data_IF_927492675111
#
_entry.id   IF_927492675111
#
_cell.length_a   1.000
_cell.length_b   1.000
_cell.length_c   1.000
_cell.angle_alpha   90.00
_cell.angle_beta   90.00
_cell.angle_gamma   90.00
#
_symmetry.space_group_name_H-M   'P 1'
#
loop_
_entity.id
_entity.type
_entity.pdbx_description
1 polymer ?
#
# COMPACT_ATOMS: atom_id res chain seq x y z
N UNK A 1 -24.42 7.85 39.60
CA UNK A 1 -23.97 8.70 37.81
C UNK A 1 -22.37 7.95 38.05
N UNK A 2 -21.36 8.26 39.07
CA UNK A 2 -20.38 8.46 39.45
C UNK A 2 -19.28 6.83 39.32
N UNK A 3 -20.36 5.42 39.53
CA UNK A 3 -20.03 4.08 38.89
C UNK A 3 -19.89 3.77 37.52
N UNK A 4 -21.00 4.45 36.57
CA UNK A 4 -21.04 3.99 35.21
C UNK A 4 -19.98 4.70 34.54
N UNK A 5 -19.19 5.75 34.64
CA UNK A 5 -18.32 7.07 34.43
C UNK A 5 -17.15 6.13 34.37
N UNK A 6 -16.96 5.93 36.12
CA UNK A 6 -15.43 4.83 36.46
C UNK A 6 -15.24 3.25 35.43
N UNK A 7 -16.50 2.43 35.55
CA UNK A 7 -16.32 1.46 34.92
C UNK A 7 -15.92 1.93 33.19
N UNK A 8 -17.01 2.50 32.43
CA UNK A 8 -16.56 3.01 31.03
C UNK A 8 -14.84 4.18 30.76
N UNK A 9 -14.70 4.66 31.49
CA UNK A 9 -12.75 4.75 31.73
C UNK A 9 -11.86 3.68 31.40
N UNK A 10 -12.79 3.02 32.62
CA UNK A 10 -11.85 1.88 32.86
C UNK A 10 -11.82 0.78 31.11
N UNK A 11 -13.05 0.22 30.65
CA UNK A 11 -12.66 -0.23 29.64
C UNK A 11 -12.18 0.59 28.41
N UNK A 12 -12.33 1.65 28.30
CA UNK A 12 -12.24 3.01 27.47
C UNK A 12 -10.26 2.64 27.69
N UNK A 13 -9.61 2.79 28.94
CA UNK A 13 -8.56 2.51 28.99
C UNK A 13 -7.51 1.28 28.68
N UNK A 14 -8.43 0.40 28.93
CA UNK A 14 -7.86 -1.61 29.03
C UNK A 14 -8.24 -1.58 27.25
N UNK A 15 -8.80 -1.06 26.40
CA UNK A 15 -9.19 -0.98 24.89
C UNK A 15 -8.49 -0.43 24.11
N UNK A 16 -7.93 0.77 24.23
CA UNK A 16 -7.00 1.65 23.94
C UNK A 16 -5.45 0.91 24.46
N UNK A 17 -4.94 0.84 25.49
CA UNK A 17 -3.81 0.37 25.92
C UNK A 17 -3.41 -1.44 26.03
N UNK A 18 -4.68 -1.86 26.15
CA UNK A 18 -4.09 -3.40 26.71
C UNK A 18 -4.40 -4.43 25.59
N UNK A 19 -5.55 -3.94 24.75
CA UNK A 19 -6.15 -5.21 23.36
C UNK A 19 -5.43 -5.73 23.01
N UNK A 20 -4.29 -4.44 22.58
CA UNK A 20 -3.17 -5.20 21.59
C UNK A 20 -2.18 -6.29 22.33
N UNK A 21 -2.30 -6.80 23.22
CA UNK A 21 -1.10 -7.43 24.23
C UNK A 21 -1.97 -8.64 24.79
N UNK A 22 -3.41 -8.90 24.29
CA UNK A 22 -4.04 -9.72 24.64
C UNK A 22 -4.54 -10.33 23.38
N UNK A 23 -4.21 -9.70 21.87
CA UNK A 23 -4.19 -10.48 20.69
C UNK A 23 -3.01 -11.19 20.42
N UNK A 24 -2.97 -13.01 20.28
CA UNK A 24 -2.01 -13.26 19.96
C UNK A 24 -1.46 -12.89 19.06
N UNK A 25 -0.04 -12.41 18.62
CA UNK A 25 0.45 -12.19 17.96
C UNK A 25 0.58 -13.05 16.45
N UNK A 26 -0.15 -12.78 15.45
CA UNK A 26 -1.18 -13.36 14.89
C UNK A 26 -0.24 -13.48 13.68
N UNK A 27 0.73 -15.04 14.00
CA UNK A 27 1.57 -15.64 12.92
C UNK A 27 0.32 -16.67 12.03
N UNK A 28 0.14 -15.83 11.19
CA UNK A 28 -0.69 -17.22 10.42
C UNK A 28 -0.57 -18.75 10.65
N UNK A 29 -0.86 -19.52 11.08
CA UNK A 29 -0.80 -20.54 9.96
C UNK A 29 -0.67 -20.43 8.76
N UNK A 30 -0.02 -21.53 8.19
CA UNK A 30 0.28 -21.44 6.56
C UNK A 30 -0.70 -22.01 5.92
N UNK A 31 -1.58 -21.22 5.57
CA UNK A 31 -3.05 -21.59 4.92
C UNK A 31 -3.17 -20.59 3.91
N UNK A 32 -3.11 -21.20 2.15
CA UNK A 32 -3.24 -20.20 1.20
C UNK A 32 -4.57 -19.50 1.33
N UNK A 33 -4.78 -18.25 1.66
CA UNK A 33 -6.13 -17.27 1.95
C UNK A 33 -6.11 -17.18 0.38
N UNK A 34 -7.07 -16.98 -0.65
CA UNK A 34 -7.12 -16.76 -2.07
C UNK A 34 -8.24 -15.52 -1.01
N UNK A 35 -8.17 -14.13 -0.74
CA UNK A 35 -8.75 -13.32 -0.70
C UNK A 35 -9.74 -12.58 -1.58
N UNK A 36 -10.57 -13.42 -1.92
CA UNK A 36 -12.02 -13.01 -2.89
C UNK A 36 -12.42 -11.90 -2.06
N UNK A 37 -12.22 -10.45 -1.90
CA UNK A 37 -13.01 -9.23 -2.01
C UNK A 37 -14.53 -9.42 -2.16
N UNK A 38 -15.17 -9.40 -1.30
CA UNK A 38 -16.46 -9.46 -0.87
C UNK A 38 -16.97 -8.77 -2.08
N UNK A 39 -17.69 -9.35 -3.29
CA UNK A 39 -18.12 -8.40 -4.17
C UNK A 39 -19.57 -7.99 -3.88
N UNK A 40 -19.64 -6.78 -3.13
CA UNK A 40 -20.86 -6.10 -2.19
C UNK A 40 -21.41 -4.88 -3.20
N UNK A 41 -21.31 -5.29 -4.76
CA UNK A 41 -22.04 -4.83 -5.78
C UNK A 41 -22.50 -5.30 -6.52
N UNK A 42 -23.60 -6.44 -7.32
CA UNK A 42 -24.33 -6.97 -8.73
C UNK A 42 -24.08 -6.29 -9.74
N UNK A 43 -22.27 -5.39 -9.93
CA UNK A 43 -23.02 -5.49 -11.22
C UNK A 43 -22.20 -6.26 -11.80
N UNK A 44 -23.17 -6.89 -12.61
CA UNK A 44 -22.94 -7.68 -13.75
C UNK A 44 -22.05 -7.35 -15.03
N UNK A 45 -20.61 -7.81 -14.56
CA UNK A 45 -19.54 -8.16 -15.68
C UNK A 45 -18.20 -8.35 -14.63
N UNK A 46 -18.05 -9.48 -14.85
CA UNK A 46 -16.29 -9.71 -14.28
C UNK A 46 -15.63 -9.27 -15.70
N UNK A 47 -15.31 -7.84 -15.55
CA UNK A 47 -14.23 -7.71 -16.56
C UNK A 47 -12.92 -8.54 -16.29
N UNK A 48 -12.63 -9.80 -17.33
CA UNK A 48 -10.95 -10.22 -16.70
C UNK A 48 -10.82 -9.52 -17.62
N UNK A 49 -9.60 -8.46 -16.76
CA UNK A 49 -8.68 -8.17 -17.11
C UNK A 49 -7.91 -9.11 -17.64
N UNK A 50 -7.14 -9.05 -18.80
CA UNK A 50 -6.20 -9.67 -19.34
C UNK A 50 -4.98 -9.07 -18.08
N UNK A 51 -4.85 -10.44 -17.09
CA UNK A 51 -3.54 -10.27 -16.53
C UNK A 51 -2.50 -10.15 -17.92
N UNK A 52 -1.48 -8.95 -17.32
CA UNK A 52 -0.39 -9.36 -17.94
C UNK A 52 0.12 -10.45 -17.89
N UNK A 53 0.29 -11.73 -18.58
CA UNK A 53 0.84 -12.71 -18.29
C UNK A 53 2.15 -12.31 -17.60
N UNK A 54 2.43 -13.08 -15.56
CA UNK A 54 3.38 -12.47 -14.58
C UNK A 54 3.94 -13.84 -14.80
N UNK A 55 4.42 -14.03 -15.93
CA UNK A 55 5.37 -15.34 -16.26
C UNK A 55 6.65 -14.61 -15.65
N UNK A 56 7.10 -14.73 -14.26
CA UNK A 56 8.10 -14.64 -13.79
C UNK A 56 9.15 -13.99 -14.49
N UNK A 57 9.64 -12.74 -14.12
CA UNK A 57 10.61 -12.18 -14.83
C UNK A 57 11.27 -11.37 -14.08
N UNK A 58 11.83 -12.35 -12.64
CA UNK A 58 12.75 -12.11 -11.78
C UNK A 58 14.21 -12.67 -12.12
N UNK A 59 14.61 -12.90 -13.17
CA UNK A 59 15.44 -13.56 -13.43
C UNK A 59 16.40 -13.26 -15.06
N UNK A 60 16.10 -11.86 -15.64
CA UNK A 60 16.84 -11.81 -16.70
C UNK A 60 16.99 -9.90 -16.24
N UNK A 61 18.21 -9.40 -15.53
CA UNK A 61 18.91 -8.28 -15.37
C UNK A 61 20.02 -8.57 -15.15
N UNK A 62 21.22 -9.39 -16.33
CA UNK A 62 22.01 -9.17 -15.74
C UNK A 62 22.90 -9.69 -17.58
N UNK A 63 23.36 -8.24 -18.13
CA UNK A 63 24.18 -8.10 -18.85
C UNK A 63 23.87 -6.24 -19.15
N UNK A 64 24.83 -5.65 -19.80
CA UNK A 64 26.58 -5.89 -20.03
C UNK A 64 27.02 -4.59 -19.76
N UNK A 65 27.81 -4.02 -18.32
CA UNK A 65 29.01 -2.62 -18.31
C UNK A 65 29.90 -3.02 -18.90
N UNK A 66 31.05 -2.52 -19.21
CA UNK A 66 32.19 -2.70 -19.66
C UNK A 66 33.04 -2.20 -18.79
N UNK A 67 33.92 -3.57 -18.26
CA UNK A 67 35.55 -3.27 -17.70
C UNK A 67 35.85 -1.87 -18.04
N UNK A 68 36.46 -1.01 -16.40
CA UNK A 68 37.77 -0.76 -16.28
C UNK A 68 37.59 0.08 -14.76
N UNK A 69 37.94 -0.67 -14.26
CA UNK A 69 39.67 -0.30 -13.04
C UNK A 69 39.57 -0.84 -11.80
N UNK A 70 40.48 -1.72 -11.52
CA UNK A 70 40.88 -2.55 -10.17
C UNK A 70 40.45 -1.67 -9.18
N UNK A 71 39.79 -1.20 -8.10
CA UNK A 71 40.36 -0.69 -7.04
C UNK A 71 38.75 -1.63 -5.34
N UNK A 72 40.02 -2.34 -4.95
CA UNK A 72 39.89 -2.92 -3.57
C UNK A 72 38.64 -3.16 -3.31
N UNK A 73 38.71 -4.62 -2.98
CA UNK A 73 37.84 -5.37 -2.56
C UNK A 73 37.50 -5.60 -1.05
N UNK A 74 36.45 -4.03 -0.72
CA UNK A 74 35.31 -4.60 0.32
C UNK A 74 34.24 -4.96 -0.36
N UNK A 75 33.87 -5.97 0.41
CA UNK A 75 32.93 -6.81 0.60
C UNK A 75 31.83 -6.45 0.66
N UNK A 76 31.02 -6.13 -0.37
CA UNK A 76 29.97 -5.45 -0.91
C UNK A 76 28.71 -6.21 -1.29
N UNK A 77 29.12 -6.93 -0.31
CA UNK A 77 27.56 -7.76 0.20
C UNK A 77 26.35 -7.70 -0.77
N UNK A 78 26.06 -8.09 -2.03
CA UNK A 78 24.88 -7.72 -2.95
C UNK A 78 23.42 -7.63 -1.58
N UNK A 79 22.77 -6.51 -1.07
CA UNK A 79 21.92 -6.50 -0.27
C UNK A 79 20.45 -7.99 -0.94
N UNK A 80 20.03 -8.43 -0.48
CA UNK A 80 19.04 -9.23 -0.87
C UNK A 80 17.87 -8.51 -1.23
N UNK A 81 17.16 -9.02 -2.31
CA UNK A 81 15.88 -8.04 -2.15
C UNK A 81 15.32 -8.59 -1.22
N UNK A 82 13.95 -7.51 -0.60
CA UNK A 82 13.05 -7.50 0.60
C UNK A 82 12.05 -8.53 -0.08
N UNK A 83 11.42 -9.35 0.65
CA UNK A 83 9.91 -10.03 0.50
C UNK A 83 8.84 -9.48 1.44
N UNK A 84 7.54 -9.60 0.97
CA UNK A 84 6.59 -9.17 2.00
C UNK A 84 6.71 -9.64 2.88
N UNK A 85 7.57 -11.14 3.13
CA UNK A 85 7.85 -11.66 4.56
C UNK A 85 8.41 -11.00 5.72
N UNK A 86 9.76 -10.05 4.72
CA UNK A 86 10.45 -9.33 5.65
C UNK A 86 9.90 -7.78 6.03
N UNK A 87 9.07 -7.52 5.70
CA UNK A 87 8.59 -6.09 6.06
C UNK A 87 7.12 -6.23 6.83
N UNK A 88 7.32 -5.45 7.63
CA UNK A 88 5.65 -5.10 8.32
C UNK A 88 5.30 -3.98 7.93
N UNK A 89 4.13 -3.60 7.45
CA UNK A 89 3.31 -2.89 6.71
C UNK A 89 2.65 -2.39 7.86
N UNK A 90 2.62 -1.00 8.25
CA UNK A 90 1.62 0.10 9.13
C UNK A 90 1.01 0.78 8.29
N UNK A 91 -0.19 0.76 8.12
CA UNK A 91 -1.64 1.42 7.76
C UNK A 91 -1.36 2.93 9.05
N UNK A 92 -1.38 4.08 8.78
CA UNK A 92 -1.02 4.63 9.91
C UNK A 92 -1.96 6.38 9.08
N UNK A 93 -2.73 7.02 9.82
CA UNK A 93 -3.51 8.48 9.09
C UNK A 93 -2.57 9.35 8.96
N UNK A 94 -3.07 10.38 8.27
CA UNK A 94 -2.02 11.66 8.11
C UNK A 94 -1.04 12.04 9.00
N UNK A 95 -0.28 13.11 8.90
CA UNK A 95 0.83 13.30 10.22
C UNK A 95 0.00 14.59 11.05
N UNK A 96 -0.82 15.12 10.48
CA UNK A 96 -1.99 16.08 10.40
C UNK A 96 -2.86 15.41 11.41
N UNK A 97 -3.37 14.70 11.48
CA UNK A 97 -4.32 13.95 12.43
C UNK A 97 -3.84 13.87 13.60
N UNK A 98 -5.07 14.63 14.32
CA UNK A 98 -4.58 14.85 16.07
C UNK A 98 -4.76 13.91 17.01
N UNK A 99 -4.37 14.11 18.13
CA UNK A 99 -4.18 12.79 18.85
C UNK A 99 -5.17 12.36 19.41
N UNK A 100 -6.42 13.19 19.71
CA UNK A 100 -7.57 12.22 20.03
C UNK A 100 -8.28 11.53 18.65
N UNK A 101 -7.83 12.02 17.94
CA UNK A 101 -8.12 11.52 16.71
C UNK A 101 -7.98 9.91 16.73
N UNK A 102 -6.63 10.18 16.81
CA UNK A 102 -5.73 8.81 16.39
C UNK A 102 -6.08 7.84 17.55
N UNK A 103 -6.54 8.20 18.91
CA UNK A 103 -6.82 7.39 19.84
C UNK A 103 -8.13 6.83 19.41
N UNK A 104 -9.05 7.46 19.12
CA UNK A 104 -10.52 7.06 18.64
C UNK A 104 -10.56 5.94 17.35
N UNK A 105 -9.64 6.76 16.51
CA UNK A 105 -9.46 5.95 15.41
C UNK A 105 -9.10 4.48 16.27
N UNK A 106 -7.99 4.21 17.12
CA UNK A 106 -7.57 2.99 17.40
C UNK A 106 -8.58 2.03 18.52
N UNK A 107 -9.19 2.61 18.46
CA UNK A 107 -10.48 2.52 19.75
C UNK A 107 -11.06 1.60 19.05
N UNK A 108 -11.57 2.65 17.47
CA UNK A 108 -12.44 2.12 16.77
C UNK A 108 -12.31 1.05 16.48
N UNK A 109 -10.76 0.34 15.63
CA UNK A 109 -10.04 -0.70 15.23
C UNK A 109 -9.87 -1.63 16.00
N UNK A 110 -9.91 -1.38 17.01
CA UNK A 110 -10.14 -2.24 18.56
C UNK A 110 -11.05 -2.89 18.71
N UNK A 111 -12.41 -1.98 19.01
CA UNK A 111 -13.62 -2.83 18.60
C UNK A 111 -14.07 -3.95 17.19
N UNK A 112 -13.78 -3.19 16.42
CA UNK A 112 -14.29 -4.07 15.19
C UNK A 112 -13.56 -5.09 15.21
N UNK A 113 -12.13 -5.31 16.21
CA UNK A 113 -11.57 -6.59 16.01
C UNK A 113 -12.18 -8.03 17.07
N UNK A 114 -12.70 -6.77 18.24
CA UNK A 114 -13.81 -7.24 19.36
C UNK A 114 -14.80 -7.98 18.48
N UNK A 115 -15.53 -7.27 17.79
CA UNK A 115 -16.95 -7.54 17.32
C UNK A 115 -16.55 -8.96 16.49
N UNK A 116 -15.23 -8.76 15.52
CA UNK A 116 -14.97 -10.13 14.76
C UNK A 116 -14.68 -10.97 15.83
N UNK A 117 -14.30 -11.01 16.71
CA UNK A 117 -13.91 -12.21 17.72
C UNK A 117 -15.17 -12.57 18.45
N UNK A 118 -15.76 -12.05 18.48
CA UNK A 118 -17.07 -11.79 19.81
C UNK A 118 -18.06 -12.95 18.54
N UNK A 119 -17.88 -12.56 17.13
CA UNK A 119 -19.35 -13.24 16.52
C UNK A 119 -18.34 -13.77 15.02
N UNK A 120 -17.52 -14.48 15.84
CA UNK A 120 -17.02 -15.73 14.85
C UNK A 120 -16.72 -15.28 13.41
N UNK A 121 -17.01 -13.54 13.15
CA UNK A 121 -16.48 -13.11 12.09
C UNK A 121 -14.77 -12.64 11.25
N UNK A 122 -14.66 -13.27 10.04
CA UNK A 122 -13.26 -13.01 9.73
C UNK A 122 -13.13 -11.47 10.03
N UNK A 123 -12.11 -11.33 10.61
CA UNK A 123 -11.20 -9.91 10.50
C UNK A 123 -11.22 -8.85 9.33
N UNK A 124 -11.29 -7.90 8.80
CA UNK A 124 -10.99 -7.05 7.38
C UNK A 124 -9.76 -7.51 7.69
N UNK A 125 -9.07 -7.18 6.45
CA UNK A 125 -7.70 -7.66 5.92
C UNK A 125 -6.83 -6.00 6.05
N UNK A 126 -7.54 -5.55 5.63
CA UNK A 126 -6.92 -3.97 6.30
C UNK A 126 -8.59 -2.91 6.45
N UNK A 127 -8.47 -2.25 7.89
CA UNK A 127 -8.49 -1.00 8.11
C UNK A 127 -8.15 0.33 7.94
N UNK A 128 -8.83 0.90 6.62
CA UNK A 128 -8.05 2.26 6.26
C UNK A 128 -9.37 3.27 7.11
N UNK A 129 -8.54 4.29 7.73
CA UNK A 129 -9.16 5.58 8.12
C UNK A 129 -9.67 5.99 6.80
N UNK A 130 -11.33 6.60 7.51
CA UNK A 130 -12.14 7.48 6.45
C UNK A 130 -11.32 8.97 6.83
N UNK A 131 -11.33 9.82 5.91
CA UNK A 131 -11.07 10.52 6.00
C UNK A 131 -9.89 11.45 4.77
N UNK A 132 -9.81 10.45 3.34
CA UNK A 132 -9.28 11.11 2.17
C UNK A 132 -8.04 10.71 2.25
N UNK A 133 -7.15 10.65 3.33
CA UNK A 133 -5.58 10.01 2.86
C UNK A 133 -5.36 9.11 4.31
N UNK A 134 -4.10 8.41 3.84
CA UNK A 134 -3.40 7.48 5.08
C UNK A 134 -1.90 7.57 4.14
N UNK A 135 -1.03 6.97 5.50
CA UNK A 135 0.44 6.71 5.43
C UNK A 135 0.62 5.36 5.33
N UNK A 136 1.40 4.72 4.66
CA UNK A 136 2.00 3.15 4.88
C UNK A 136 3.25 3.42 5.06
N UNK A 137 3.63 2.78 6.13
CA UNK A 137 4.75 2.43 6.61
C UNK A 137 5.33 1.13 6.45
N UNK A 138 6.77 1.16 5.76
CA UNK A 138 7.53 -0.76 6.21
C UNK A 138 8.18 -0.30 7.09
N UNK A 139 8.31 -1.30 8.14
CA UNK A 139 9.21 -1.19 9.41
C UNK A 139 9.67 -3.17 8.49
N UNK A 140 11.37 -2.75 8.61
CA UNK A 140 11.82 -4.27 9.02
C UNK A 140 12.41 -4.80 10.16
N UNK A 141 13.26 -5.81 10.83
CA UNK A 141 13.67 -5.78 11.50
C UNK A 141 15.29 -5.84 11.28
N UNK A 142 15.64 -4.76 12.27
CA UNK A 142 17.34 -4.64 12.13
C UNK A 142 17.79 -5.78 13.26
N UNK A 143 18.45 -6.26 13.35
CA UNK A 143 19.00 -7.21 14.09
C UNK A 143 20.70 -7.00 14.97
N UNK A 144 21.19 -5.69 14.52
CA UNK A 144 21.61 -5.31 15.32
C UNK A 144 22.48 -5.41 16.71
N UNK A 145 23.38 -6.35 17.51
CA UNK A 145 23.27 -6.69 18.85
C UNK A 145 22.30 -7.56 19.06
N UNK A 146 21.19 -8.60 18.31
CA UNK A 146 20.85 -9.23 18.98
C UNK A 146 19.21 -9.01 19.61
N UNK A 147 19.14 -7.61 19.55
CA UNK A 147 17.86 -7.40 20.12
C UNK A 147 17.29 -6.88 18.39
N UNK A 148 15.93 -7.51 18.32
CA UNK A 148 15.00 -7.40 17.03
C UNK A 148 13.96 -6.15 17.07
N UNK A 149 15.04 -4.68 16.64
CA UNK A 149 13.65 -3.78 16.84
C UNK A 149 13.25 -3.27 15.46
N UNK A 150 12.40 -3.22 15.34
CA UNK A 150 11.52 -2.32 14.01
C UNK A 150 12.26 -1.59 13.62
N UNK A 151 12.52 -1.27 12.55
CA UNK A 151 13.08 -0.01 11.95
C UNK A 151 12.15 0.68 10.77
N UNK A 152 11.69 1.76 10.88
CA UNK A 152 10.69 2.24 9.60
C UNK A 152 12.23 2.26 8.57
N UNK A 153 11.94 2.02 7.54
CA UNK A 153 12.17 1.58 5.91
C UNK A 153 11.96 2.17 4.88
N UNK A 154 10.69 2.88 5.15
CA UNK A 154 9.69 3.12 4.10
C UNK A 154 8.36 4.08 4.37
N UNK A 155 8.09 5.21 3.84
CA UNK A 155 6.64 5.98 3.77
C UNK A 155 6.15 6.19 2.40
N UNK A 156 5.02 6.06 2.34
CA UNK A 156 3.90 5.74 1.25
C UNK A 156 2.58 6.66 1.75
N UNK A 157 2.52 7.89 1.22
CA UNK A 157 1.36 8.23 1.24
C UNK A 157 0.38 7.77 0.09
N UNK A 158 -0.77 7.90 0.20
CA UNK A 158 -2.22 7.27 -0.59
C UNK A 158 -3.05 7.95 -0.39
N UNK A 159 -4.31 8.24 -0.95
CA UNK A 159 -5.78 8.35 -0.69
C UNK A 159 -6.43 6.84 -0.04
N UNK A 160 -7.55 7.28 0.22
CA UNK A 160 -8.01 6.05 0.71
C UNK A 160 -9.79 6.37 0.39
N UNK A 161 -10.00 6.77 -0.41
CA UNK A 161 -11.01 7.54 -0.77
C UNK A 161 -10.97 7.54 -1.84
N UNK A 162 -12.40 6.80 -2.84
CA UNK A 162 -12.61 6.96 -4.00
C UNK A 162 -12.73 8.47 -4.50
N UNK A 163 -11.87 8.62 -5.47
CA UNK A 163 -12.10 9.97 -6.18
C UNK A 163 -13.10 10.25 -6.74
N UNK A 164 -13.46 11.36 -6.97
CA UNK A 164 -14.73 12.10 -7.83
C UNK A 164 -14.66 11.44 -9.37
N UNK A 165 -15.68 11.35 -10.13
CA UNK A 165 -15.80 10.96 -11.35
C UNK A 165 -15.34 11.95 -12.65
N UNK A 166 -14.37 11.93 -12.93
CA UNK A 166 -14.10 12.86 -13.98
C UNK A 166 -13.64 12.60 -15.39
N UNK A 167 -14.62 13.18 -16.28
CA UNK A 167 -14.18 13.05 -17.86
C UNK A 167 -12.77 12.32 -18.30
N UNK A 168 -11.39 12.64 -17.63
CA UNK A 168 -10.34 12.81 -18.01
C UNK A 168 -9.94 11.44 -17.72
N UNK A 169 -10.57 10.93 -16.67
CA UNK A 169 -10.27 9.40 -16.01
C UNK A 169 -11.38 8.63 -17.14
N UNK A 170 -12.42 8.67 -17.43
CA UNK A 170 -12.92 8.22 -17.88
C UNK A 170 -12.51 7.70 -19.11
N UNK A 171 -11.78 8.94 -20.21
CA UNK A 171 -11.35 8.58 -21.42
C UNK A 171 -10.16 7.94 -21.29
N UNK A 172 -9.14 8.48 -20.39
CA UNK A 172 -7.80 7.40 -20.46
C UNK A 172 -8.12 6.35 -19.97
N UNK A 173 -9.09 6.07 -18.97
CA UNK A 173 -9.39 4.22 -18.89
C UNK A 173 -10.19 3.67 -20.23
N UNK A 174 -10.71 4.43 -20.83
CA UNK A 174 -11.22 3.91 -22.17
C UNK A 174 -10.27 3.84 -22.81
N UNK A 175 -9.84 4.79 -23.56
CA UNK A 175 -8.46 4.69 -24.11
C UNK A 175 -7.12 3.47 -23.72
N UNK A 176 -6.80 2.88 -22.62
CA UNK A 176 -5.71 2.57 -22.47
C UNK A 176 -6.51 1.10 -22.34
N UNK A 177 -7.62 0.66 -21.49
CA UNK A 177 -8.14 -0.21 -21.27
C UNK A 177 -9.41 -0.56 -22.26
N UNK A 178 -10.20 -0.07 -22.56
CA UNK A 178 -11.38 -0.40 -23.30
C UNK A 178 -12.71 -0.32 -22.61
N UNK A 179 -12.79 0.24 -21.49
CA UNK A 179 -13.42 -0.16 -20.27
C UNK A 179 -14.25 1.40 -20.06
N UNK A 180 -15.72 1.37 -20.65
CA UNK A 180 -16.98 2.44 -20.71
C UNK A 180 -17.43 1.88 -19.45
N UNK A 181 -17.77 1.46 -18.37
CA UNK A 181 -18.33 1.79 -17.19
C UNK A 181 -17.28 2.64 -16.24
N UNK A 182 -18.28 3.60 -15.55
CA UNK A 182 -17.77 4.64 -14.10
C UNK A 182 -16.68 4.02 -14.07
N UNK A 183 -15.62 4.47 -13.22
CA UNK A 183 -14.62 3.96 -12.93
C UNK A 183 -14.16 4.81 -11.65
N UNK A 184 -13.66 4.13 -10.39
CA UNK A 184 -13.02 4.81 -9.26
C UNK A 184 -11.38 4.94 -9.46
N UNK A 185 -10.85 6.37 -8.91
CA UNK A 185 -9.66 6.35 -8.40
C UNK A 185 -8.95 6.53 -7.45
N UNK A 186 -7.72 5.87 -7.20
CA UNK A 186 -7.15 6.39 -5.72
C UNK A 186 -5.82 7.08 -6.33
N UNK A 187 -5.43 7.54 -5.56
CA UNK A 187 -3.82 8.62 -5.63
C UNK A 187 -2.82 7.83 -5.08
N UNK A 188 -1.46 8.20 -5.22
CA UNK A 188 -0.66 8.37 -4.64
C UNK A 188 -0.10 9.00 -4.79
N UNK A 189 0.63 9.58 -3.36
CA UNK A 189 0.70 11.14 -3.08
C UNK A 189 2.60 11.26 -3.17
N UNK A 190 2.88 10.60 -2.16
CA UNK A 190 4.54 10.13 -2.67
C UNK A 190 4.57 8.92 -1.91
N UNK A 191 5.90 8.55 -2.51
CA UNK A 191 6.73 7.65 -1.90
C UNK A 191 8.15 7.97 -1.75
N UNK A 192 8.22 7.28 -0.32
CA UNK A 192 10.21 7.78 0.19
C UNK A 192 10.23 6.03 0.92
N UNK A 193 11.15 5.77 -0.03
CA UNK A 193 12.58 4.90 0.87
C UNK A 193 13.87 4.81 1.24
N UNK A 194 13.91 5.00 2.33
CA UNK A 194 15.00 5.34 3.76
C UNK A 194 16.30 4.92 2.14
N UNK A 195 17.54 6.06 2.16
CA UNK A 195 18.65 5.71 0.97
C UNK A 195 19.16 4.26 1.53
N UNK A 196 19.70 3.94 1.88
CA UNK A 196 19.81 2.56 2.97
C UNK A 196 18.92 1.19 2.28
N UNK A 197 17.86 1.65 2.19
CA UNK A 197 17.09 0.34 1.29
C UNK A 197 16.90 0.38 0.62
N UNK A 198 17.11 1.49 -0.19
CA UNK A 198 17.07 1.70 -1.48
C UNK A 198 17.55 0.20 -2.51
N UNK A 199 16.86 -0.05 -3.75
CA UNK A 199 17.44 -1.51 -4.59
C UNK A 199 16.84 -2.54 -3.74
N UNK A 200 16.30 -2.51 -2.50
CA UNK A 200 15.70 -4.23 -1.77
C UNK A 200 14.44 -4.37 -2.23
N UNK A 201 13.66 -3.69 -3.54
CA UNK A 201 12.16 -4.20 -3.30
C UNK A 201 11.35 -3.66 -3.23
N UNK A 202 11.45 -2.72 -2.09
CA UNK A 202 10.40 -2.14 -1.15
C UNK A 202 9.45 -1.56 -1.91
N UNK A 203 9.51 -0.63 -2.77
CA UNK A 203 9.11 0.25 -3.45
C UNK A 203 8.12 -0.62 -4.36
N UNK A 204 7.84 -1.70 -4.98
CA UNK A 204 7.52 -2.39 -5.73
C UNK A 204 6.49 -3.18 -4.57
N UNK A 205 6.84 -3.79 -3.64
CA UNK A 205 6.04 -4.30 -2.78
C UNK A 205 5.13 -3.25 -1.72
N UNK A 206 5.72 -1.70 -1.78
CA UNK A 206 4.86 -0.87 -1.57
C UNK A 206 3.37 -0.55 -2.77
N UNK A 207 3.66 -0.81 -3.53
CA UNK A 207 2.54 -0.78 -4.94
C UNK A 207 1.67 -1.94 -4.78
N UNK A 208 2.21 -2.99 -4.36
CA UNK A 208 1.39 -4.08 -4.27
C UNK A 208 -0.01 -4.38 -3.10
N UNK A 209 0.95 -3.65 -2.16
CA UNK A 209 0.05 -3.27 -0.83
C UNK A 209 -1.07 -2.39 -1.05
N UNK A 210 -0.28 -1.15 -1.74
CA UNK A 210 -1.58 -0.04 -2.11
C UNK A 210 -2.60 -0.12 -2.93
N UNK A 211 -1.64 -0.95 -3.75
CA UNK A 211 -3.17 -1.33 -5.07
C UNK A 211 -4.22 -2.55 -4.45
N UNK A 212 -3.62 -3.24 -3.24
CA UNK A 212 -4.49 -4.26 -2.99
C UNK A 212 -5.73 -2.97 -2.08
N UNK A 213 -5.10 -2.21 -1.36
CA UNK A 213 -5.93 -1.29 -0.18
C UNK A 213 -6.71 -0.41 -1.30
N UNK A 214 -6.71 0.05 -2.06
CA UNK A 214 -7.02 0.58 -3.01
C UNK A 214 -8.61 -0.06 -3.65
N UNK A 215 -8.40 -0.98 -3.56
CA UNK A 215 -8.98 -1.67 -4.56
C UNK A 215 -10.23 -2.87 -3.40
N UNK A 216 -9.13 -2.57 -1.83
CA UNK A 216 -10.44 -2.96 -1.15
C UNK A 216 -11.63 -1.62 -0.75
N UNK A 217 -10.74 -0.79 -0.58
CA UNK A 217 -12.08 0.58 -0.99
C UNK A 217 -12.46 0.74 -1.69
N UNK A 218 -12.89 0.31 -3.01
CA UNK A 218 -13.69 0.15 -4.02
C UNK A 218 -13.11 1.43 -5.12
N UNK A 219 -11.90 1.28 -5.08
CA UNK A 219 -11.43 1.79 -6.03
C UNK A 219 -10.91 1.30 -7.56
N UNK A 220 -10.93 1.41 -8.72
CA UNK A 220 -10.86 0.66 -9.86
C UNK A 220 -9.40 0.58 -10.60
N UNK A 221 -9.13 1.82 -9.95
CA UNK A 221 -7.29 2.13 -10.78
C UNK A 221 -6.68 3.30 -10.09
N UNK A 222 -4.80 3.02 -9.37
CA UNK A 222 -4.85 3.89 -9.18
C UNK A 222 -3.77 4.49 -9.59
N UNK A 223 -3.73 6.22 -9.69
CA UNK A 223 -2.73 7.51 -10.79
C UNK A 223 -1.83 7.60 -9.58
N UNK A 224 -0.70 8.26 -9.97
CA UNK A 224 0.32 8.97 -10.03
C UNK A 224 0.90 10.03 -10.55
N UNK A 225 1.48 11.17 -10.13
CA UNK A 225 2.34 11.81 -10.63
C UNK A 225 3.77 11.17 -10.37
N UNK A 226 4.38 10.83 -11.72
CA UNK A 226 6.48 10.51 -11.49
C UNK A 226 7.07 11.76 -11.53
N UNK A 227 7.63 12.47 -10.85
CA UNK A 227 8.61 13.55 -11.15
C UNK A 227 9.90 12.42 -11.20
N UNK A 228 10.98 12.87 -12.08
CA UNK A 228 11.58 11.78 -11.91
C UNK A 228 13.47 12.66 -12.56
N UNK A 229 13.17 14.17 -12.72
CA UNK A 229 14.38 15.23 -13.32
C UNK A 229 14.97 14.73 -14.15
N UNK A 230 14.05 14.17 -15.07
CA UNK A 230 14.08 14.41 -16.67
C UNK A 230 14.98 13.06 -17.23
N UNK A 231 15.07 11.76 -16.02
CA UNK A 231 15.78 10.68 -16.29
C UNK A 231 15.28 9.98 -17.17
N UNK A 232 13.94 10.11 -17.26
CA UNK A 232 13.36 8.65 -18.23
C UNK A 232 13.19 7.42 -16.68
N UNK A 233 14.34 7.25 -16.22
CA UNK A 233 14.19 5.91 -15.21
C UNK A 233 13.72 5.94 -14.01
N UNK A 234 12.57 6.12 -13.34
CA UNK A 234 11.59 6.13 -12.43
C UNK A 234 10.18 6.14 -13.46
N UNK A 235 9.75 6.88 -14.54
CA UNK A 235 8.93 6.75 -15.53
C UNK A 235 9.20 4.77 -16.54
N UNK A 236 10.29 4.26 -16.81
CA UNK A 236 10.46 3.13 -16.95
C UNK A 236 10.25 2.08 -16.20
N UNK A 237 10.61 2.37 -14.54
CA UNK A 237 10.32 1.83 -14.00
C UNK A 237 8.83 1.29 -13.19
N UNK A 238 7.58 2.36 -13.55
CA UNK A 238 6.31 2.11 -13.39
C UNK A 238 6.17 1.54 -14.70
N UNK A 239 6.27 1.89 -15.90
CA UNK A 239 6.33 0.71 -16.74
C UNK A 239 5.85 -0.37 -16.66
N UNK A 240 7.65 -1.33 -16.10
CA UNK A 240 7.35 -2.25 -15.90
C UNK A 240 6.62 -2.94 -14.59
N UNK A 241 6.43 -2.36 -13.92
CA UNK A 241 4.98 -2.62 -12.63
C UNK A 241 3.77 -2.10 -12.96
N UNK A 242 3.43 -2.28 -14.36
CA UNK A 242 1.97 -2.57 -14.78
C UNK A 242 1.67 -0.67 -15.17
N UNK A 243 2.35 0.16 -14.97
CA UNK A 243 1.27 1.66 -14.92
C UNK A 243 2.14 2.05 -16.20
N UNK A 244 1.00 2.51 -16.96
CA UNK A 244 0.78 3.32 -18.48
C UNK A 244 1.02 4.97 -18.27
N UNK A 245 1.27 5.23 -18.86
CA UNK A 245 1.29 6.91 -19.34
C UNK A 245 -0.57 7.36 -19.51
N UNK A 246 -0.05 8.54 -18.99
CA UNK A 246 -1.78 8.84 -18.37
C UNK A 246 -1.49 10.85 -19.08
N UNK A 247 -1.87 10.78 -20.11
CA UNK A 247 -1.45 12.23 -20.24
C UNK A 247 -2.88 13.10 -20.16
N UNK A 248 -3.92 12.45 -20.53
CA UNK A 248 -5.11 13.51 -20.38
C UNK A 248 -5.26 13.92 -18.64
N UNK A 249 -4.79 13.20 -18.19
CA UNK A 249 -4.76 13.18 -16.55
C UNK A 249 -3.63 14.46 -15.80
N UNK A 250 -3.10 14.58 -16.71
CA UNK A 250 -2.00 15.65 -16.20
C UNK A 250 -2.14 17.32 -15.78
N UNK A 251 -3.35 17.64 -16.08
CA UNK A 251 -3.97 18.66 -15.89
C UNK A 251 -5.03 18.41 -14.43
N UNK A 252 -5.48 17.38 -14.27
CA UNK A 252 -6.45 17.18 -13.33
C UNK A 252 -5.84 17.02 -11.72
N UNK A 253 -3.96 16.60 -12.27
CA UNK A 253 -3.75 15.91 -10.98
C UNK A 253 -2.55 17.10 -10.70
N UNK A 254 -2.75 18.50 -11.38
CA UNK A 254 -1.69 19.73 -11.07
C UNK A 254 -0.42 19.90 -11.66
N UNK A 255 -0.34 18.60 -12.92
CA UNK A 255 1.06 18.73 -13.69
C UNK A 255 0.79 19.08 -15.43
N UNK A 256 0.21 20.17 -15.54
CA UNK A 256 0.22 20.80 -16.72
C UNK A 256 1.57 20.56 -17.68
N UNK A 257 1.27 20.11 -18.56
CA UNK A 257 2.58 20.16 -19.86
C UNK A 257 3.56 19.33 -18.92
N UNK A 258 3.66 18.52 -18.32
CA UNK A 258 4.52 17.50 -17.28
C UNK A 258 5.69 18.53 -16.72
N UNK A 259 4.73 19.58 -15.97
CA UNK A 259 6.18 20.48 -15.76
C UNK A 259 6.24 20.20 -14.22
N UNK A 260 5.62 19.12 -13.41
CA UNK A 260 5.49 18.49 -12.32
C UNK A 260 5.94 17.56 -12.00
N UNK A 261 5.85 17.04 -13.48
CA UNK A 261 5.99 15.52 -13.50
C UNK A 261 5.05 14.40 -14.79
N UNK A 262 5.12 13.16 -15.04
CA UNK A 262 4.10 12.57 -16.13
C UNK A 262 3.43 11.75 -15.19
N UNK A 263 1.60 12.10 -15.18
CA UNK A 263 1.17 11.27 -14.98
C UNK A 263 0.80 9.96 -15.05
N UNK A 264 1.03 8.90 -14.27
CA UNK A 264 0.43 7.21 -15.04
C UNK A 264 -0.71 6.66 -13.67
N UNK A 265 -1.21 5.76 -14.76
CA UNK A 265 -2.24 4.85 -14.13
C UNK A 265 -2.04 3.41 -14.23
N UNK A 266 -2.32 2.59 -13.27
CA UNK A 266 -2.48 1.05 -13.15
C UNK A 266 -3.97 0.56 -12.68
N UNK A 267 -4.54 -0.34 -13.16
CA UNK A 267 -5.19 -1.30 -12.46
C UNK A 267 -5.18 -1.51 -11.14
N UNK A 268 -6.44 -1.31 -10.01
CA UNK A 268 -5.94 -1.96 -9.03
C UNK A 268 -5.81 -3.75 -8.98
N UNK A 269 -5.39 -4.03 -7.94
CA UNK A 269 -5.27 -5.91 -7.96
C UNK A 269 -6.00 -6.26 -6.39
N UNK A 270 -6.33 -7.34 -6.65
CA UNK A 270 -6.90 -7.59 -5.40
C UNK A 270 -6.08 -8.87 -4.59
N UNK A 271 -4.84 -9.44 -5.07
CA UNK A 271 -3.88 -10.29 -4.77
C UNK A 271 -2.88 -9.52 -4.09
N UNK A 272 -2.71 -10.17 -2.29
CA UNK A 272 -1.41 -10.04 -1.31
C UNK A 272 -0.62 -11.38 -1.63
N UNK A 273 0.25 -12.07 -1.68
CA UNK A 273 0.67 -12.54 -1.36
C UNK A 273 0.59 -13.04 0.40
N UNK A 274 0.46 -14.41 0.60
CA UNK A 274 0.15 -14.76 2.02
C UNK A 274 0.95 -14.39 3.25
N UNK A 275 2.18 -14.22 3.06
CA UNK A 275 3.20 -13.99 3.82
C UNK A 275 3.28 -12.03 4.43
N UNK A 276 2.70 -11.43 3.29
CA UNK A 276 2.25 -9.88 3.55
C UNK A 276 1.55 -9.55 5.08
N UNK A 277 2.65 -9.09 5.81
CA UNK A 277 1.92 -8.55 6.88
C UNK A 277 1.30 -6.98 7.06
N UNK A 278 0.09 -6.81 7.01
CA UNK A 278 -0.93 -5.40 6.90
C UNK A 278 -1.09 -5.65 8.87
N UNK A 279 -0.50 -4.32 9.58
CA UNK A 279 -0.82 -4.17 10.56
C UNK A 279 -1.86 -2.22 10.40
N UNK A 280 -2.58 -2.63 10.75
CA UNK A 280 -3.16 -1.33 11.18
C UNK A 280 -3.55 -1.26 12.55
N UNK A 281 -3.64 -0.05 13.10
CA UNK A 281 -3.70 0.37 14.57
C UNK A 281 -3.90 -0.81 15.71
#
# INVERSE_FOLDING_TARGET
MTQGIFLFVLIFILSVFYLDAFLPDSRPPRRRLFLHAPSGQKSSNPLGFPQPSTKSFLQHASSKDDNCDNDTISSSSSLQPLTHADIVWRVRPPPETSLLKRLWLRFAANLIRLDCKVFGKEAPVVLCPKGGQAVLEAHCYNDENGNSKLVKVGRFGFTTERGPPAPPIQETVQDLYGITSLVGVGAIIYMFVEPSYRKRNIGSLALEVISLIHAIQGMDFTVLVVDDDGSGRLIDWYLQHGYSRAPKLQDLLGSPNANNGITMIAPTNQVLPFDCRIQWW
#
